data_IF_585694497961
#
_entry.id   IF_585694497961
#
_cell.length_a   1.000
_cell.length_b   1.000
_cell.length_c   1.000
_cell.angle_alpha   90.00
_cell.angle_beta   90.00
_cell.angle_gamma   90.00
#
_symmetry.space_group_name_H-M   'P 1'
#
loop_
_entity.id
_entity.type
_entity.pdbx_description
1 polymer ?
#
# COMPACT_ATOMS: atom_id res chain seq x y z
N UNK A 1 -25.25 10.83 -20.13
CA UNK A 1 -24.90 11.98 -20.60
C UNK A 1 -25.97 13.26 -20.36
N UNK A 2 -27.14 13.40 -20.50
CA UNK A 2 -28.32 13.98 -20.48
C UNK A 2 -28.77 14.07 -18.88
N UNK A 3 -28.59 13.18 -18.40
CA UNK A 3 -29.39 13.13 -16.70
C UNK A 3 -28.34 13.71 -15.99
N UNK A 4 -27.16 13.55 -15.53
CA UNK A 4 -25.86 14.51 -15.08
C UNK A 4 -26.12 15.82 -15.19
N UNK A 5 -26.32 16.20 -17.12
CA UNK A 5 -26.46 17.56 -16.69
C UNK A 5 -27.54 18.30 -15.92
N UNK A 6 -28.82 17.58 -16.19
CA UNK A 6 -30.01 18.09 -15.93
C UNK A 6 -30.08 18.02 -14.26
N UNK A 7 -29.34 16.80 -13.28
CA UNK A 7 -29.32 17.04 -11.91
C UNK A 7 -28.48 18.27 -11.71
N UNK A 8 -26.92 18.62 -12.24
CA UNK A 8 -26.62 19.81 -11.78
C UNK A 8 -27.17 21.12 -11.69
N UNK A 9 -27.74 21.04 -13.35
CA UNK A 9 -28.63 22.53 -13.47
C UNK A 9 -29.50 22.56 -12.13
N UNK A 10 -30.64 21.13 -12.18
CA UNK A 10 -31.46 21.52 -10.84
C UNK A 10 -30.74 21.76 -9.23
N UNK A 11 -29.69 21.20 -9.29
CA UNK A 11 -29.05 21.57 -7.61
C UNK A 11 -28.39 22.91 -7.88
N UNK A 12 -27.73 23.63 -8.99
CA UNK A 12 -27.95 24.55 -8.93
C UNK A 12 -28.71 25.77 -8.76
N UNK A 13 -29.41 25.24 -9.29
CA UNK A 13 -31.45 26.44 -9.46
C UNK A 13 -31.49 26.38 -7.59
N UNK A 14 -31.69 25.07 -7.21
CA UNK A 14 -32.15 24.56 -5.98
C UNK A 14 -31.36 25.54 -5.11
N UNK A 15 -30.00 25.62 -4.83
CA UNK A 15 -29.02 26.23 -3.94
C UNK A 15 -28.80 27.94 -4.14
N UNK A 16 -29.20 28.13 -5.78
CA UNK A 16 -28.97 29.35 -5.51
C UNK A 16 -29.47 30.55 -4.64
N UNK A 17 -30.49 30.70 -3.90
CA UNK A 17 -30.61 31.62 -2.95
C UNK A 17 -29.98 31.87 -1.90
N UNK A 18 -29.49 30.38 -1.77
CA UNK A 18 -28.60 30.36 -0.58
C UNK A 18 -26.56 30.94 -0.92
N UNK A 19 -26.18 31.16 -2.34
CA UNK A 19 -24.90 31.38 -2.81
C UNK A 19 -24.98 32.90 -3.32
N UNK A 20 -25.31 33.86 -2.62
CA UNK A 20 -25.08 35.32 -3.31
C UNK A 20 -23.82 35.13 -3.92
N UNK A 21 -22.74 34.78 -3.56
CA UNK A 21 -21.60 35.43 -4.46
C UNK A 21 -21.64 34.73 -5.22
N UNK A 22 -21.98 33.22 -5.34
CA UNK A 22 -21.55 32.12 -6.65
C UNK A 22 -22.69 33.14 -7.39
N UNK A 23 -23.81 33.10 -7.38
CA UNK A 23 -24.76 33.81 -8.00
C UNK A 23 -24.47 35.28 -9.05
N UNK A 24 -23.95 35.88 -8.05
CA UNK A 24 -23.25 37.07 -8.79
C UNK A 24 -22.13 37.24 -9.52
N UNK A 25 -21.06 36.12 -9.20
CA UNK A 25 -20.10 36.01 -10.17
C UNK A 25 -19.72 35.43 -11.36
N UNK A 26 -21.44 34.13 -11.01
CA UNK A 26 -21.85 33.42 -12.06
C UNK A 26 -22.58 34.19 -13.44
N UNK A 27 -23.07 35.34 -12.74
CA UNK A 27 -23.99 36.23 -13.68
C UNK A 27 -23.10 37.31 -14.85
N UNK A 28 -21.79 37.87 -13.66
CA UNK A 28 -21.09 38.49 -14.43
C UNK A 28 -20.38 38.01 -15.26
N UNK A 29 -19.77 36.67 -15.30
CA UNK A 29 -19.08 35.77 -16.21
C UNK A 29 -17.86 35.46 -15.52
N UNK A 30 -17.51 35.92 -14.25
CA UNK A 30 -16.78 35.87 -13.44
C UNK A 30 -16.13 33.89 -13.24
N UNK A 31 -17.72 33.96 -12.98
CA UNK A 31 -17.14 32.33 -12.81
C UNK A 31 -18.21 31.25 -13.58
N UNK A 32 -17.31 30.13 -14.17
CA UNK A 32 -17.45 29.09 -14.84
C UNK A 32 -18.89 28.44 -14.49
N UNK A 33 -19.79 27.83 -15.17
CA UNK A 33 -20.67 26.73 -14.63
C UNK A 33 -20.17 25.88 -13.88
N UNK A 34 -18.88 25.26 -14.07
CA UNK A 34 -18.30 24.27 -14.09
C UNK A 34 -18.11 24.36 -12.36
N UNK A 35 -17.48 25.67 -12.07
CA UNK A 35 -17.33 25.56 -10.34
C UNK A 35 -18.67 26.15 -9.65
N UNK A 36 -19.57 26.78 -10.01
CA UNK A 36 -21.06 27.39 -10.25
C UNK A 36 -21.68 25.99 -9.17
N UNK A 37 -21.85 24.64 -10.40
CA UNK A 37 -22.52 24.05 -10.10
C UNK A 37 -21.65 22.69 -8.38
N UNK A 38 -20.36 22.72 -8.87
CA UNK A 38 -19.47 22.02 -7.78
C UNK A 38 -19.86 22.52 -6.45
N UNK A 39 -19.84 23.98 -6.13
CA UNK A 39 -20.07 24.80 -5.00
C UNK A 39 -21.72 24.57 -4.86
N UNK A 40 -22.56 24.61 -5.70
CA UNK A 40 -23.68 23.90 -5.16
C UNK A 40 -24.13 22.86 -4.93
N UNK A 41 -23.44 21.43 -5.86
CA UNK A 41 -23.72 20.51 -5.01
C UNK A 41 -22.93 20.35 -3.59
N UNK A 42 -21.45 20.83 -2.92
CA UNK A 42 -20.77 21.12 -1.76
C UNK A 42 -21.74 21.46 -0.79
N UNK A 43 -22.71 22.10 -1.05
CA UNK A 43 -23.60 22.95 -0.09
C UNK A 43 -24.52 22.20 0.25
N UNK A 44 -25.40 21.28 -0.53
CA UNK A 44 -26.93 20.66 -0.90
C UNK A 44 -27.26 20.61 0.16
N UNK A 45 -26.25 19.97 1.16
CA UNK A 45 -26.89 19.07 2.71
C UNK A 45 -26.45 20.24 4.05
N UNK A 46 -25.73 21.40 3.41
CA UNK A 46 -25.12 22.70 5.05
C UNK A 46 -26.32 23.03 5.22
N UNK A 47 -26.56 23.46 6.37
CA UNK A 47 -27.58 24.35 6.79
C UNK A 47 -26.96 26.08 6.49
N UNK A 48 -27.72 26.95 6.93
CA UNK A 48 -27.81 28.11 5.97
C UNK A 48 -26.10 29.04 6.68
N UNK A 49 -25.84 28.97 7.97
CA UNK A 49 -24.97 29.51 8.57
C UNK A 49 -22.83 28.46 7.78
N UNK A 50 -23.18 27.50 7.80
CA UNK A 50 -22.11 26.64 7.44
C UNK A 50 -22.38 26.88 5.74
N UNK A 51 -23.69 27.09 4.95
CA UNK A 51 -23.55 27.60 3.61
C UNK A 51 -22.49 28.47 3.22
N UNK A 52 -22.46 29.81 4.01
CA UNK A 52 -22.29 30.62 3.80
C UNK A 52 -20.49 30.48 3.86
N UNK A 53 -20.03 29.98 4.62
CA UNK A 53 -18.71 29.64 4.66
C UNK A 53 -18.64 29.01 3.85
N UNK A 54 -18.60 28.12 3.76
CA UNK A 54 -18.19 26.85 2.66
C UNK A 54 -18.15 27.82 1.09
N UNK A 55 -19.12 28.87 0.71
CA UNK A 55 -19.26 29.38 -0.32
C UNK A 55 -18.31 29.79 -0.50
N UNK A 56 -18.17 30.46 0.55
CA UNK A 56 -16.55 31.58 0.54
C UNK A 56 -15.06 30.85 0.60
N UNK A 57 -14.93 30.10 1.32
CA UNK A 57 -13.98 29.10 1.21
C UNK A 57 -13.39 28.27 -0.21
N UNK A 58 -14.51 27.71 -0.80
CA UNK A 58 -14.85 27.30 -2.28
C UNK A 58 -14.47 28.25 -3.48
N UNK A 59 -15.09 29.73 -3.37
CA UNK A 59 -14.31 30.58 -4.28
C UNK A 59 -13.39 31.19 -3.88
N UNK A 60 -12.52 31.08 -2.48
CA UNK A 60 -11.31 31.77 -2.51
C UNK A 60 -10.18 30.56 -2.96
N UNK A 61 -10.79 29.16 -3.21
CA UNK A 61 -9.57 28.58 -3.69
C UNK A 61 -10.40 28.57 -5.70
N UNK A 62 -11.17 28.55 -5.69
CA UNK A 62 -11.17 28.97 -7.25
C UNK A 62 -10.45 30.13 -8.12
N UNK A 63 -10.62 31.40 -6.64
CA UNK A 63 -9.67 32.52 -7.16
C UNK A 63 -7.85 32.37 -7.20
N UNK A 64 -7.78 31.30 -6.44
CA UNK A 64 -6.09 30.89 -6.09
C UNK A 64 -5.79 29.89 -7.19
N UNK A 65 -6.72 29.72 -8.16
CA UNK A 65 -6.52 28.71 -9.78
C UNK A 65 -6.77 27.66 -9.48
N UNK A 66 -7.14 26.75 -7.88
CA UNK A 66 -7.41 25.38 -7.95
C UNK A 66 -8.60 24.91 -9.07
N UNK A 67 -8.21 23.79 -9.57
CA UNK A 67 -9.40 23.43 -10.70
C UNK A 67 -10.51 22.98 -9.93
N UNK A 68 -11.96 22.89 -10.62
CA UNK A 68 -12.67 22.46 -10.40
C UNK A 68 -12.77 20.82 -9.57
N UNK A 69 -12.18 20.09 -9.77
CA UNK A 69 -11.76 19.01 -9.25
C UNK A 69 -11.53 19.00 -8.24
N UNK A 70 -10.43 20.17 -7.62
CA UNK A 70 -9.72 19.81 -6.21
C UNK A 70 -11.05 20.64 -5.50
N UNK A 71 -11.51 22.14 -5.88
CA UNK A 71 -12.59 22.26 -5.01
C UNK A 71 -14.15 21.56 -4.70
N UNK A 72 -14.17 20.61 -5.76
CA UNK A 72 -15.29 19.57 -5.57
C UNK A 72 -14.83 18.51 -4.56
N UNK A 73 -13.26 18.09 -4.47
CA UNK A 73 -13.12 17.43 -3.44
C UNK A 73 -12.63 17.82 -2.35
N UNK A 74 -12.42 19.03 -2.36
CA UNK A 74 -12.51 19.81 -1.02
C UNK A 74 -13.65 20.41 -0.18
N UNK A 75 -15.05 20.47 -0.97
CA UNK A 75 -16.37 20.89 -0.90
C UNK A 75 -16.96 19.31 -0.79
N UNK A 76 -16.68 17.97 -0.53
CA UNK A 76 -16.88 17.26 -0.05
C UNK A 76 -16.37 16.94 1.03
N UNK A 77 -14.94 17.35 1.46
CA UNK A 77 -14.54 17.27 2.73
C UNK A 77 -14.75 18.12 3.86
N UNK A 78 -15.33 19.20 3.46
CA UNK A 78 -16.64 20.27 4.33
C UNK A 78 -17.77 19.86 4.13
N UNK A 79 -18.44 19.30 3.57
CA UNK A 79 -20.12 18.46 4.44
C UNK A 79 -19.59 17.02 5.07
N UNK A 80 -18.61 16.22 4.94
CA UNK A 80 -17.94 15.37 5.79
C UNK A 80 -17.62 15.66 7.20
N UNK A 81 -16.96 16.86 7.53
CA UNK A 81 -16.59 17.26 8.61
C UNK A 81 -17.93 18.34 9.40
N UNK A 82 -18.98 18.79 8.53
CA UNK A 82 -20.13 19.03 9.12
C UNK A 82 -21.23 18.36 9.95
N UNK A 83 -20.98 17.14 9.03
CA UNK A 83 -21.96 15.82 9.71
C UNK A 83 -21.12 15.07 10.63
N UNK A 84 -20.08 14.87 10.51
CA UNK A 84 -19.57 14.68 12.02
C UNK A 84 -19.61 15.58 12.77
N UNK A 85 -19.31 16.87 13.01
CA UNK A 85 -19.71 17.46 13.90
C UNK A 85 -21.11 17.81 14.33
N UNK A 86 -22.51 17.97 13.30
CA UNK A 86 -23.51 17.70 13.90
C UNK A 86 -23.84 16.50 14.43
N UNK A 87 -23.62 15.74 13.80
CA UNK A 87 -24.28 14.32 13.84
C UNK A 87 -24.67 13.63 13.23
N UNK A 88 -25.58 14.78 11.97
CA UNK A 88 -26.47 14.25 11.24
C UNK A 88 -25.37 13.82 10.25
N UNK A 89 -25.07 12.62 10.23
CA UNK A 89 -24.39 11.46 9.48
C UNK A 89 -25.72 10.99 9.12
N UNK A 90 -25.85 10.79 7.61
CA UNK A 90 -27.21 10.26 7.25
C UNK A 90 -27.13 8.66 8.14
N UNK A 91 -28.15 8.50 9.22
CA UNK A 91 -28.15 7.08 9.02
C UNK A 91 -28.60 6.33 8.01
N UNK A 92 -27.35 5.25 7.60
CA UNK A 92 -27.73 4.47 6.38
C UNK A 92 -28.83 3.67 6.58
N UNK A 93 -30.03 3.43 5.96
CA UNK A 93 -31.17 2.48 6.23
C UNK A 93 -31.38 1.70 6.50
N UNK A 94 -32.24 1.19 7.25
CA UNK A 94 -32.21 0.10 8.16
C UNK A 94 -31.73 -1.43 7.47
N UNK A 95 -31.99 -1.47 6.00
CA UNK A 95 -31.82 -2.14 5.39
C UNK A 95 -29.77 -2.36 5.29
N UNK A 96 -29.42 -1.37 5.92
CA UNK A 96 -27.64 -0.81 5.64
C UNK A 96 -26.67 -1.33 6.81
N UNK A 97 -27.59 -1.62 8.08
CA UNK A 97 -26.47 -2.18 8.97
C UNK A 97 -26.32 -3.52 8.81
N UNK A 98 -26.80 -4.28 7.99
CA UNK A 98 -26.71 -5.62 7.69
C UNK A 98 -25.29 -5.76 6.10
N UNK A 99 -25.26 -4.51 5.77
CA UNK A 99 -24.50 -4.10 4.34
C UNK A 99 -23.24 -4.14 4.51
N UNK A 100 -22.99 -3.41 5.86
CA UNK A 100 -21.60 -3.09 5.35
C UNK A 100 -21.02 -3.21 6.40
N UNK A 101 -20.94 -4.93 7.00
CA UNK A 101 -20.36 -6.04 7.53
C UNK A 101 -19.81 -6.94 6.19
N UNK A 102 -20.39 -7.02 5.08
CA UNK A 102 -21.00 -7.99 4.11
C UNK A 102 -20.92 -7.38 2.51
N UNK A 103 -19.85 -7.18 2.03
CA UNK A 103 -19.51 -6.70 0.43
C UNK A 103 -20.76 -7.46 -0.43
N UNK A 104 -21.15 -6.47 -0.76
CA UNK A 104 -22.02 -6.77 -1.91
C UNK A 104 -22.39 -6.01 -3.38
N UNK A 105 -22.50 -7.28 -4.70
CA UNK A 105 -22.45 -6.95 -5.57
C UNK A 105 -24.06 -7.06 -6.65
N UNK A 106 -24.26 -6.19 -6.71
CA UNK A 106 -25.61 -6.47 -7.72
C UNK A 106 -25.37 -6.19 -9.04
N UNK A 107 -26.27 -6.53 -10.11
CA UNK A 107 -25.82 -6.72 -11.59
C UNK A 107 -27.71 -6.56 -11.93
N UNK A 108 -27.89 -5.22 -12.88
CA UNK A 108 -28.90 -5.03 -13.58
C UNK A 108 -28.64 -5.41 -15.19
N UNK A 109 -30.18 -5.80 -16.32
CA UNK A 109 -29.60 -6.21 -17.23
C UNK A 109 -29.96 -4.85 -17.91
N UNK A 110 -28.79 -4.64 -18.74
CA UNK A 110 -28.95 -3.51 -20.11
C UNK A 110 -29.90 -4.46 -20.87
N UNK A 111 -30.80 -2.99 -21.83
CA UNK A 111 -31.53 -3.53 -22.93
C UNK A 111 -30.81 -4.16 -24.22
N UNK A 112 -29.19 -3.63 -24.23
CA UNK A 112 -28.35 -4.21 -25.40
C UNK A 112 -27.75 -5.84 -24.74
N UNK A 113 -28.14 -6.15 -23.42
CA UNK A 113 -27.69 -7.54 -23.67
C UNK A 113 -26.64 -7.27 -22.02
N UNK A 114 -25.96 -6.44 -22.41
CA UNK A 114 -25.07 -5.82 -21.34
C UNK A 114 -25.74 -5.58 -19.77
N UNK A 115 -24.73 -5.35 -18.65
CA UNK A 115 -25.25 -5.42 -17.28
C UNK A 115 -24.31 -4.41 -16.68
N UNK A 116 -25.49 -3.15 -16.10
CA UNK A 116 -24.66 -2.83 -14.96
C UNK A 116 -24.50 -2.83 -13.95
N UNK A 117 -23.33 -3.24 -13.46
CA UNK A 117 -22.52 -3.55 -11.81
C UNK A 117 -22.38 -2.50 -11.10
N UNK A 118 -23.27 -2.63 -10.13
CA UNK A 118 -23.34 -1.84 -8.76
C UNK A 118 -22.79 -2.35 -7.48
N UNK A 119 -21.86 -2.23 -6.48
CA UNK A 119 -22.08 -2.96 -5.36
C UNK A 119 -21.28 -1.73 -4.46
N UNK A 120 -21.03 -2.25 -3.22
CA UNK A 120 -20.29 -1.68 -2.05
C UNK A 120 -19.47 -2.90 -1.43
N UNK A 121 -17.51 -2.68 -1.48
CA UNK A 121 -17.11 -3.53 -1.13
C UNK A 121 -16.64 -2.90 0.57
N UNK A 122 -16.37 -3.50 1.09
CA UNK A 122 -15.60 -3.34 2.66
C UNK A 122 -14.31 -3.07 2.49
N UNK A 123 -13.46 -2.94 3.06
CA UNK A 123 -11.83 -2.36 3.00
C UNK A 123 -11.27 -3.66 2.95
N UNK A 124 -11.87 -5.03 2.99
CA UNK A 124 -10.99 -6.35 2.75
C UNK A 124 -10.65 -6.37 1.14
N UNK A 125 -12.58 -6.75 0.96
CA UNK A 125 -12.41 -6.66 -0.03
C UNK A 125 -12.35 -5.80 -1.24
N UNK A 126 -12.61 -4.47 -1.02
CA UNK A 126 -11.88 -3.28 -1.74
C UNK A 126 -9.98 -3.76 -1.79
N UNK A 127 -9.53 -4.00 -0.62
CA UNK A 127 -8.05 -4.00 -0.80
C UNK A 127 -7.95 -4.89 -1.79
N UNK A 128 -8.33 -6.13 -2.25
CA UNK A 128 -8.21 -7.05 -2.71
C UNK A 128 -8.85 -6.99 -4.22
N UNK A 129 -10.13 -6.30 -4.23
CA UNK A 129 -10.46 -5.66 -5.45
C UNK A 129 -9.30 -4.61 -5.93
N UNK A 130 -8.80 -3.92 -5.92
CA UNK A 130 -7.97 -2.64 -6.34
C UNK A 130 -6.10 -3.18 -5.99
N UNK A 131 -5.79 -4.16 -5.41
CA UNK A 131 -4.81 -5.23 -5.51
C UNK A 131 -4.64 -5.59 -6.41
N UNK A 132 -6.17 -6.39 -6.72
CA UNK A 132 -5.89 -7.45 -8.43
C UNK A 132 -6.14 -6.43 -9.55
N UNK A 133 -6.96 -5.41 -9.46
CA UNK A 133 -7.35 -4.69 -10.87
C UNK A 133 -6.84 -3.48 -11.00
N UNK A 134 -6.22 -2.88 -9.74
CA UNK A 134 -5.31 -1.41 -10.90
C UNK A 134 -4.20 -1.45 -11.18
N UNK A 135 -3.53 -2.54 -11.15
CA UNK A 135 -2.25 -3.05 -11.28
C UNK A 135 -2.37 -3.82 -12.89
N UNK A 136 -3.53 -4.08 -13.56
CA UNK A 136 -3.90 -4.73 -14.60
C UNK A 136 -4.85 -3.57 -15.34
N UNK A 137 -5.28 -2.15 -14.42
CA UNK A 137 -5.48 -1.28 -15.49
C UNK A 137 -5.18 0.03 -15.50
N UNK A 138 -3.61 -0.39 -15.31
CA UNK A 138 -2.60 0.57 -15.91
C UNK A 138 -2.46 0.52 -17.18
N UNK A 139 -2.29 1.83 -18.20
CA UNK A 139 -2.15 1.95 -19.43
C UNK A 139 -1.06 1.02 -20.36
N UNK A 140 -1.25 0.53 -21.02
CA UNK A 140 -0.50 -0.47 -21.77
C UNK A 140 0.80 0.05 -22.84
N UNK A 141 1.48 1.31 -22.71
CA UNK A 141 2.24 2.38 -23.52
C UNK A 141 1.30 3.31 -23.60
N UNK A 142 2.32 4.92 -24.66
CA UNK A 142 1.82 5.29 -24.78
C UNK A 142 0.35 5.52 -25.82
N UNK A 143 0.28 4.27 -26.19
CA UNK A 143 -0.80 3.89 -27.68
C UNK A 143 -2.13 3.84 -26.93
N UNK A 144 -2.25 3.38 -25.87
CA UNK A 144 -3.06 2.80 -25.09
C UNK A 144 -4.37 3.87 -24.79
N UNK A 145 -5.55 4.46 -25.89
CA UNK A 145 -6.25 5.70 -25.27
C UNK A 145 -7.47 4.91 -24.30
N UNK A 146 -7.67 3.94 -24.19
CA UNK A 146 -8.35 3.44 -23.09
C UNK A 146 -8.32 4.05 -22.03
N UNK A 147 -10.17 4.83 -21.49
CA UNK A 147 -10.19 5.35 -19.90
C UNK A 147 -9.63 4.58 -18.91
N UNK A 148 -9.82 5.04 -17.76
CA UNK A 148 -9.79 4.27 -16.66
C UNK A 148 -10.73 3.06 -16.50
N UNK A 149 -11.50 3.41 -16.47
CA UNK A 149 -13.15 2.99 -16.42
C UNK A 149 -12.86 1.47 -17.34
N UNK A 150 -12.53 2.17 -18.68
CA UNK A 150 -12.48 0.58 -19.91
C UNK A 150 -11.82 -0.55 -19.54
N UNK A 151 -10.43 0.47 -19.13
CA UNK A 151 -9.26 -0.63 -18.35
C UNK A 151 -9.23 -1.41 -17.37
N UNK A 152 -10.39 -1.13 -16.24
CA UNK A 152 -10.65 -1.53 -15.11
C UNK A 152 -11.95 -2.46 -15.40
N UNK A 153 -12.44 -2.27 -16.33
CA UNK A 153 -13.85 -3.28 -17.25
C UNK A 153 -12.96 -4.50 -17.75
N UNK A 154 -11.98 -4.13 -18.83
CA UNK A 154 -10.71 -5.20 -19.30
C UNK A 154 -9.75 -6.05 -18.17
N UNK A 155 -9.53 -5.73 -16.88
CA UNK A 155 -8.75 -5.96 -16.03
C UNK A 155 -9.68 -6.98 -15.33
N UNK A 156 -10.85 -6.58 -14.98
CA UNK A 156 -11.82 -8.06 -14.45
C UNK A 156 -12.45 -8.78 -15.14
N UNK A 157 -12.67 -8.76 -16.37
CA UNK A 157 -12.69 -9.37 -17.49
C UNK A 157 -11.68 -10.45 -17.46
N UNK A 158 -10.38 -10.06 -17.51
CA UNK A 158 -9.28 -11.08 -17.59
C UNK A 158 -8.90 -11.63 -16.51
N UNK A 159 -9.40 -11.10 -15.03
CA UNK A 159 -9.18 -11.73 -13.89
C UNK A 159 -10.15 -13.02 -13.86
N UNK A 160 -11.42 -12.53 -14.37
CA UNK A 160 -13.00 -13.47 -14.59
C UNK A 160 -12.39 -15.10 -15.18
N UNK A 161 -11.38 -14.62 -16.54
CA UNK A 161 -11.46 -15.24 -17.69
C UNK A 161 -10.06 -16.65 -16.97
N UNK A 162 -9.68 -16.08 -16.07
CA UNK A 162 -8.52 -17.10 -15.39
C UNK A 162 -6.98 -16.68 -16.09
N UNK A 163 -7.35 -15.65 -16.64
CA UNK A 163 -5.92 -14.79 -17.85
C UNK A 163 -5.05 -14.76 -16.72
N UNK A 164 -5.38 -14.02 -15.23
CA UNK A 164 -4.04 -14.08 -14.12
C UNK A 164 -4.82 -14.89 -13.17
N UNK A 165 -3.26 -15.31 -12.28
CA UNK A 165 -2.92 -16.17 -11.41
C UNK A 165 -3.10 -14.69 -9.97
N UNK A 166 -3.96 -14.80 -9.22
CA UNK A 166 -3.84 -13.90 -8.38
C UNK A 166 -3.57 -13.36 -7.61
N UNK A 167 -3.30 -12.02 -7.22
CA UNK A 167 -2.39 -11.14 -6.28
C UNK A 167 -2.35 -11.46 -5.12
N UNK A 168 -0.97 -11.74 -4.34
CA UNK A 168 -1.36 -12.30 -3.27
C UNK A 168 -1.44 -10.65 -2.22
N UNK A 169 -2.64 -10.99 -1.95
CA UNK A 169 -2.65 -9.62 -0.23
C UNK A 169 -1.87 -10.13 0.77
N UNK A 170 -0.96 -9.54 1.56
CA UNK A 170 -0.14 -9.72 2.45
C UNK A 170 -0.48 -9.05 3.40
N UNK A 171 -0.94 -9.70 4.59
CA UNK A 171 -0.98 -8.93 6.09
C UNK A 171 0.18 -9.37 6.81
N UNK A 172 0.71 -8.33 7.55
CA UNK A 172 1.50 -8.30 8.57
C UNK A 172 1.20 -8.52 10.14
N UNK A 173 0.78 -9.09 10.64
CA UNK A 173 0.80 -9.21 12.18
C UNK A 173 1.08 -10.29 13.13
N UNK A 174 1.03 -9.77 14.36
CA UNK A 174 1.74 -10.95 15.64
C UNK A 174 0.44 -11.96 15.53
N UNK A 175 0.70 -13.34 16.52
CA UNK A 175 -0.04 -14.66 16.58
C UNK A 175 -0.90 -14.05 17.01
N UNK A 176 -0.61 -13.44 18.75
CA UNK A 176 -1.87 -12.87 19.42
C UNK A 176 -2.80 -12.38 18.72
N UNK A 177 -2.59 -11.58 17.73
CA UNK A 177 -3.61 -10.47 16.63
C UNK A 177 -4.55 -11.67 16.19
N UNK A 178 -3.81 -12.65 15.72
CA UNK A 178 -4.89 -13.57 15.27
C UNK A 178 -5.06 -14.67 16.13
N UNK A 179 -4.78 -14.88 17.61
CA UNK A 179 -5.71 -15.28 18.45
C UNK A 179 -6.66 -15.03 19.16
N UNK A 180 -6.76 -13.67 19.19
CA UNK A 180 -7.86 -13.34 19.86
C UNK A 180 -7.10 -11.70 20.37
N UNK A 181 -5.86 -11.59 20.50
CA UNK A 181 -5.68 -10.14 21.01
C UNK A 181 -5.72 -8.90 20.80
N UNK A 182 -5.57 -7.98 20.89
CA UNK A 182 -5.97 -6.64 20.67
C UNK A 182 -4.79 -5.93 19.94
N UNK A 183 -3.93 -6.39 19.66
CA UNK A 183 -2.50 -5.44 18.85
C UNK A 183 -3.35 -5.14 17.51
N UNK A 184 -2.69 -4.48 17.25
CA UNK A 184 -2.98 -3.95 15.68
C UNK A 184 -2.18 -4.10 14.76
N UNK A 185 -2.76 -5.00 13.44
CA UNK A 185 -1.59 -5.48 12.41
C UNK A 185 -1.54 -4.46 11.24
N UNK A 186 -0.84 -4.28 10.14
CA UNK A 186 -0.52 -3.63 9.59
C UNK A 186 -0.94 -4.08 7.77
N UNK A 187 -1.08 -3.63 6.76
CA UNK A 187 -1.09 -3.76 5.51
C UNK A 187 0.76 -3.70 5.07
N UNK A 188 0.85 -4.33 3.69
CA UNK A 188 2.50 -3.86 3.20
C UNK A 188 2.83 -2.01 3.21
N UNK A 189 1.79 -1.71 3.10
CA UNK A 189 1.98 0.02 2.94
C UNK A 189 2.64 0.65 4.80
N UNK A 190 1.78 0.05 5.20
CA UNK A 190 2.53 0.58 6.94
C UNK A 190 0.83 0.92 7.48
N UNK A 191 -0.22 0.67 6.59
CA UNK A 191 -1.34 1.52 7.52
C UNK A 191 -1.65 0.52 8.48
N UNK A 192 -2.25 0.84 9.39
CA UNK A 192 -2.28 0.09 11.06
C UNK A 192 -4.00 -0.37 10.47
N UNK A 193 -4.31 -1.15 10.86
CA UNK A 193 -5.53 -2.21 10.93
C UNK A 193 -5.85 -2.75 11.74
N UNK A 194 -7.08 -2.76 12.79
CA UNK A 194 -7.69 -3.67 14.09
C UNK A 194 -7.44 -4.92 13.98
N UNK A 195 -6.65 -5.82 15.00
CA UNK A 195 -6.60 -6.86 15.25
C UNK A 195 -8.20 -8.23 14.90
N UNK A 196 -8.92 -7.27 15.01
CA UNK A 196 -10.55 -8.19 14.14
C UNK A 196 -10.72 -7.81 13.13
N UNK A 197 -9.89 -6.83 12.35
CA UNK A 197 -10.14 -7.08 10.68
C UNK A 197 -8.81 -7.79 10.08
N UNK A 198 -7.98 -7.74 10.70
CA UNK A 198 -6.96 -8.52 10.11
C UNK A 198 -6.92 -10.36 10.21
N UNK A 199 -8.02 -10.86 11.42
CA UNK A 199 -8.02 -12.01 11.40
C UNK A 199 -9.29 -12.13 10.39
N UNK A 200 -10.41 -11.30 10.04
CA UNK A 200 -11.07 -11.12 8.98
C UNK A 200 -10.00 -11.77 7.82
N UNK A 201 -9.77 -10.94 7.58
CA UNK A 201 -8.22 -10.86 5.96
C UNK A 201 -7.92 -11.90 5.64
N UNK A 202 -7.25 -12.64 6.93
CA UNK A 202 -6.44 -14.14 6.89
C UNK A 202 -7.30 -15.16 6.22
N UNK A 203 -8.72 -15.29 6.31
CA UNK A 203 -9.87 -16.12 6.58
C UNK A 203 -10.39 -15.93 5.04
N UNK A 204 -10.04 -15.17 3.86
CA UNK A 204 -10.81 -14.60 3.04
C UNK A 204 -9.31 -15.55 1.68
N UNK A 205 -9.94 -16.30 0.84
CA UNK A 205 -9.24 -16.44 -0.15
C UNK A 205 -8.91 -16.24 -1.00
N UNK A 206 -7.34 -15.96 -1.10
CA UNK A 206 -6.58 -15.41 -2.09
C UNK A 206 -5.57 -14.00 -1.15
N UNK A 207 -5.49 -13.97 0.47
CA UNK A 207 -4.87 -13.48 0.82
C UNK A 207 -3.77 -14.43 1.31
N UNK A 208 -2.92 -13.95 1.75
CA UNK A 208 -1.35 -14.78 2.09
C UNK A 208 -0.93 -14.30 3.62
N UNK A 209 -1.68 -14.65 4.96
CA UNK A 209 -1.01 -13.75 5.91
C UNK A 209 0.09 -14.02 6.27
N UNK A 210 0.91 -12.96 5.86
CA UNK A 210 2.66 -13.37 6.64
C UNK A 210 2.74 -13.18 8.43
N UNK A 211 2.47 -14.80 8.81
CA UNK A 211 2.80 -15.04 10.20
C UNK A 211 3.76 -15.34 10.46
N UNK A 212 4.22 -13.91 11.19
CA UNK A 212 5.19 -14.54 12.27
C UNK A 212 5.63 -15.70 13.69
N UNK A 213 4.81 -16.55 13.44
CA UNK A 213 4.93 -17.82 14.02
C UNK A 213 3.72 -17.96 15.66
N UNK A 214 3.14 -19.15 15.95
CA UNK A 214 3.52 -20.40 15.72
C UNK A 214 2.40 -21.40 14.65
N UNK A 215 3.08 -22.23 14.53
CA UNK A 215 1.63 -22.94 13.96
C UNK A 215 2.36 -24.11 12.43
N UNK A 216 3.38 -24.13 11.62
CA UNK A 216 3.62 -25.40 11.01
C UNK A 216 3.70 -24.87 9.60
N UNK A 217 4.43 -23.98 8.93
CA UNK A 217 4.75 -23.70 7.76
C UNK A 217 6.10 -23.87 8.20
N UNK A 218 6.77 -25.01 8.13
CA UNK A 218 8.11 -25.51 8.43
C UNK A 218 9.08 -24.73 7.74
N UNK A 219 9.32 -23.58 8.64
CA UNK A 219 10.03 -22.62 8.65
C UNK A 219 11.60 -23.23 8.79
N UNK A 220 11.44 -24.40 9.76
CA UNK A 220 12.44 -25.35 9.97
C UNK A 220 12.63 -26.78 9.08
N UNK A 221 13.40 -27.07 7.99
CA UNK A 221 12.90 -28.27 7.40
C UNK A 221 14.23 -28.76 7.53
N UNK A 222 15.32 -28.58 8.49
CA UNK A 222 16.49 -29.68 8.91
C UNK A 222 17.08 -29.83 7.64
N UNK A 223 17.75 -31.46 7.69
CA UNK A 223 18.57 -31.81 6.84
C UNK A 223 18.31 -32.27 5.82
N UNK A 224 16.79 -32.12 5.51
CA UNK A 224 15.86 -33.02 4.82
C UNK A 224 15.88 -32.36 3.39
N UNK A 225 15.51 -30.85 3.44
CA UNK A 225 15.73 -30.10 2.11
C UNK A 225 16.46 -29.12 1.91
N UNK A 226 17.33 -29.04 0.75
CA UNK A 226 18.72 -28.50 0.77
C UNK A 226 18.21 -27.06 0.32
N UNK A 227 17.07 -26.14 -0.38
CA UNK A 227 16.67 -25.57 -0.84
C UNK A 227 16.07 -24.44 0.04
N UNK A 228 15.35 -23.43 0.59
CA UNK A 228 14.82 -22.82 0.96
C UNK A 228 13.55 -22.92 0.75
N UNK A 229 12.74 -23.15 1.17
CA UNK A 229 11.08 -22.73 0.36
C UNK A 229 10.67 -21.04 0.22
N UNK A 230 10.03 -20.91 -0.53
CA UNK A 230 9.30 -19.99 -1.18
C UNK A 230 8.67 -18.80 0.19
N UNK A 231 8.74 -19.57 1.34
CA UNK A 231 8.04 -19.32 2.41
C UNK A 231 9.11 -18.73 3.51
N UNK A 232 9.89 -19.24 3.59
CA UNK A 232 11.56 -19.16 4.16
C UNK A 232 12.24 -17.30 3.55
N UNK A 233 12.37 -17.83 2.07
CA UNK A 233 12.58 -16.68 1.42
C UNK A 233 12.21 -15.55 1.46
N UNK A 234 10.52 -15.30 1.29
CA UNK A 234 9.51 -14.32 1.73
C UNK A 234 9.92 -13.79 3.69
N UNK A 235 10.38 -14.31 3.67
CA UNK A 235 10.45 -13.84 5.84
C UNK A 235 11.82 -13.31 5.56
N UNK A 236 12.90 -13.78 4.87
CA UNK A 236 14.30 -13.75 4.51
C UNK A 236 14.10 -12.03 3.98
N UNK A 237 13.42 -12.14 2.60
CA UNK A 237 13.57 -10.82 2.33
C UNK A 237 12.83 -9.58 3.02
N UNK A 238 12.07 -10.44 4.10
CA UNK A 238 11.98 -9.08 5.18
C UNK A 238 12.70 -8.91 5.90
N UNK A 239 13.56 -9.29 6.73
CA UNK A 239 14.48 -9.09 7.61
C UNK A 239 15.63 -8.50 6.86
N UNK A 240 15.98 -8.57 5.24
CA UNK A 240 17.34 -8.51 5.13
C UNK A 240 16.78 -7.29 4.24
N UNK A 241 16.78 -6.35 4.10
CA UNK A 241 16.37 -5.22 2.43
C UNK A 241 18.18 -5.10 1.90
N UNK A 242 18.87 -5.20 2.37
CA UNK A 242 20.03 -5.92 1.36
C UNK A 242 20.79 -7.25 2.29
N UNK A 243 21.99 -7.08 1.54
CA UNK A 243 22.67 -8.53 1.13
C UNK A 243 23.83 -8.19 2.69
N UNK A 244 23.27 -9.38 3.40
CA UNK A 244 24.25 -9.73 4.84
C UNK A 244 25.53 -9.00 5.50
N UNK A 245 26.05 -9.09 4.00
CA UNK A 245 27.70 -8.38 4.53
C UNK A 245 27.92 -6.75 4.92
N UNK A 246 28.27 -6.30 5.98
CA UNK A 246 28.47 -5.25 6.02
C UNK A 246 28.26 -4.09 5.03
N UNK A 247 27.93 -2.85 4.59
CA UNK A 247 28.56 -1.75 3.52
C UNK A 247 28.11 -2.47 2.47
N UNK A 248 27.25 -3.44 2.19
CA UNK A 248 26.94 -3.97 0.90
C UNK A 248 25.54 -3.62 0.54
N UNK A 249 25.29 -2.62 -0.48
CA UNK A 249 24.17 -2.19 -0.96
C UNK A 249 23.13 -2.94 -1.81
N UNK A 250 23.31 -4.21 -2.71
CA UNK A 250 22.94 -5.04 -3.15
C UNK A 250 21.65 -5.42 -2.53
N UNK A 251 20.49 -4.89 -3.25
CA UNK A 251 19.10 -5.42 -2.92
C UNK A 251 18.82 -6.80 -2.05
N UNK A 252 18.05 -6.77 -1.06
CA UNK A 252 18.14 -8.46 -0.41
C UNK A 252 17.06 -9.41 -1.59
N UNK A 253 16.38 -8.60 -2.34
CA UNK A 253 15.29 -9.16 -3.28
C UNK A 253 16.16 -9.60 -4.90
N UNK A 254 17.45 -9.79 -4.61
CA UNK A 254 18.51 -9.68 -5.80
C UNK A 254 19.34 -10.82 -5.12
N UNK A 255 19.12 -10.91 -4.01
CA UNK A 255 20.06 -11.70 -3.45
C UNK A 255 19.35 -13.44 -2.85
N UNK A 256 20.95 -14.47 -3.04
CA UNK A 256 20.56 -15.69 -3.15
C UNK A 256 20.63 -16.19 -1.15
N UNK A 257 19.94 -16.83 -1.43
CA UNK A 257 19.50 -17.24 -0.02
C UNK A 257 20.81 -18.20 0.90
N UNK A 258 21.72 -18.13 1.61
CA UNK A 258 22.78 -18.76 2.11
C UNK A 258 22.21 -19.51 3.51
N UNK A 259 22.56 -20.35 3.76
CA UNK A 259 23.41 -21.43 4.90
C UNK A 259 24.34 -20.75 5.72
N UNK A 260 24.21 -20.20 6.88
CA UNK A 260 25.01 -19.41 7.40
C UNK A 260 26.55 -20.26 7.90
N UNK A 261 26.30 -21.53 8.11
CA UNK A 261 27.37 -22.49 8.34
C UNK A 261 27.55 -23.45 7.21
N UNK A 262 26.59 -22.99 5.93
CA UNK A 262 27.29 -23.82 4.95
C UNK A 262 26.65 -25.59 4.54
N UNK A 263 25.22 -25.74 3.97
CA UNK A 263 24.61 -26.28 3.93
C UNK A 263 25.88 -27.96 3.29
N UNK A 264 26.72 -27.60 2.30
CA UNK A 264 27.51 -28.83 2.12
C UNK A 264 28.28 -29.94 2.82
N UNK A 265 28.36 -29.21 4.13
CA UNK A 265 29.05 -29.66 5.26
C UNK A 265 28.25 -30.86 6.59
N UNK A 266 27.25 -30.57 6.41
CA UNK A 266 26.05 -31.02 6.97
C UNK A 266 26.18 -30.03 8.45
N UNK A 267 26.65 -28.76 8.26
CA UNK A 267 26.87 -28.28 9.87
C UNK A 267 25.65 -27.38 9.67
N UNK A 268 24.81 -26.87 8.76
CA UNK A 268 23.89 -25.89 8.45
C UNK A 268 22.19 -26.57 8.23
N UNK A 269 21.19 -26.85 9.13
CA UNK A 269 19.54 -27.46 8.61
C UNK A 269 19.00 -25.64 7.57
N UNK A 270 18.62 -26.08 7.09
CA UNK A 270 17.65 -25.54 6.08
C UNK A 270 16.55 -24.98 6.87
N UNK A 271 16.52 -24.48 8.24
CA UNK A 271 15.90 -23.26 9.34
C UNK A 271 16.45 -21.99 8.98
N UNK A 272 15.18 -21.22 9.47
CA UNK A 272 15.17 -20.35 8.89
C UNK A 272 16.43 -19.16 9.90
N UNK A 273 16.29 -19.17 11.08
CA UNK A 273 17.17 -18.99 12.28
C UNK A 273 18.82 -19.40 11.86
N UNK A 274 18.89 -20.04 10.02
CA UNK A 274 20.31 -20.28 10.41
C UNK A 274 20.62 -20.27 8.57
N UNK A 275 19.51 -18.99 8.40
CA UNK A 275 19.59 -18.91 6.56
C UNK A 275 19.96 -16.84 6.97
N UNK A 276 20.55 -16.29 5.70
CA UNK A 276 20.68 -15.47 5.14
C UNK A 276 20.33 -14.66 4.37
N UNK A 277 20.40 -13.28 3.44
CA UNK A 277 20.22 -13.18 2.23
C UNK A 277 21.93 -12.28 1.67
N UNK A 278 22.15 -13.21 1.03
CA UNK A 278 23.67 -12.96 0.01
C UNK A 278 23.85 -12.62 -1.17
N UNK A 279 24.65 -11.73 -1.83
CA UNK A 279 24.48 -11.72 -2.94
C UNK A 279 25.37 -12.63 -3.70
N UNK A 280 25.25 -12.67 -4.75
CA UNK A 280 25.53 -13.85 -5.77
C UNK A 280 27.26 -14.09 -5.49
N UNK A 281 28.16 -12.70 -5.72
CA UNK A 281 29.28 -12.18 -5.54
C UNK A 281 29.86 -13.06 -3.72
N UNK A 282 29.16 -12.14 -2.76
CA UNK A 282 29.33 -12.57 -1.61
C UNK A 282 29.00 -14.22 -0.92
N UNK A 283 27.95 -14.69 -1.36
CA UNK A 283 28.21 -15.80 -1.58
C UNK A 283 29.21 -16.99 -2.04
N UNK A 284 29.24 -17.13 -3.15
CA UNK A 284 30.77 -16.96 -3.84
C UNK A 284 31.50 -17.09 -3.04
N UNK A 285 32.39 -15.82 -2.59
CA UNK A 285 33.12 -15.73 -1.66
C UNK A 285 33.18 -16.34 -0.30
N UNK A 286 32.04 -16.51 0.55
CA UNK A 286 31.86 -16.98 1.50
C UNK A 286 32.40 -18.93 0.79
N UNK A 287 31.85 -19.35 0.12
CA UNK A 287 32.29 -20.83 -0.58
C UNK A 287 33.72 -21.06 -0.68
N UNK A 288 34.34 -19.57 -1.30
CA UNK A 288 36.18 -19.96 -1.42
C UNK A 288 36.83 -19.59 -0.75
N UNK A 289 36.20 -18.44 0.59
CA UNK A 289 37.19 -18.08 1.44
C UNK A 289 36.67 -17.90 2.77
N UNK A 290 36.07 -19.50 3.38
CA UNK A 290 35.21 -19.44 4.54
C UNK A 290 36.17 -18.65 5.45
N UNK A 291 37.55 -18.16 5.81
CA UNK A 291 38.53 -18.51 6.42
C UNK A 291 38.24 -16.81 6.72
N UNK A 292 38.45 -16.17 5.81
CA UNK A 292 37.80 -14.68 6.00
C UNK A 292 36.48 -14.17 5.46
N UNK A 293 35.35 -14.69 6.67
CA UNK A 293 34.19 -14.37 6.80
C UNK A 293 33.97 -14.29 8.36
N UNK A 294 33.70 -13.34 9.25
CA UNK A 294 33.01 -13.33 10.49
C UNK A 294 31.90 -13.43 10.34
N UNK A 295 30.85 -14.15 10.96
CA UNK A 295 29.27 -14.14 11.13
C UNK A 295 29.24 -13.60 12.35
N UNK A 296 28.25 -12.68 12.56
CA UNK A 296 27.93 -12.24 13.62
C UNK A 296 26.31 -12.08 13.71
N UNK A 297 25.51 -12.08 15.06
CA UNK A 297 24.15 -11.49 14.91
C UNK A 297 23.96 -10.21 15.30
N UNK A 298 22.93 -9.10 15.01
CA UNK A 298 22.98 -8.00 15.36
C UNK A 298 21.66 -7.83 16.98
N UNK A 299 21.26 -6.87 17.15
CA UNK A 299 20.19 -6.67 18.51
C UNK A 299 19.05 -7.27 17.80
N UNK A 300 18.97 -7.33 16.91
CA UNK A 300 17.38 -7.86 16.09
C UNK A 300 17.63 -9.24 15.61
N UNK A 301 18.60 -9.96 15.92
CA UNK A 301 18.85 -11.27 15.73
C UNK A 301 19.09 -11.76 14.16
N UNK A 302 19.66 -10.65 13.37
CA UNK A 302 19.55 -11.09 11.80
C UNK A 302 21.31 -11.29 11.79
N UNK A 303 21.50 -11.98 11.19
CA UNK A 303 23.13 -12.36 10.68
C UNK A 303 23.74 -11.34 9.84
N UNK A 304 24.95 -10.86 10.24
CA UNK A 304 25.94 -9.59 9.53
C UNK A 304 27.20 -10.49 9.82
N UNK A 305 27.29 -9.78 8.34
CA UNK A 305 28.66 -10.66 7.55
C UNK A 305 29.58 -10.08 7.44
N UNK A 306 31.05 -10.20 7.99
CA UNK A 306 32.23 -8.91 8.03
C UNK A 306 33.36 -9.77 7.19
N UNK A 307 33.93 -9.21 5.83
CA UNK A 307 35.19 -10.08 5.20
C UNK A 307 36.01 -9.39 6.49
N UNK A 308 37.12 -10.38 6.17
CA UNK A 308 38.40 -10.19 6.86
C UNK A 308 39.81 -9.96 5.85
N UNK A 309 40.38 -9.33 5.78
CA UNK A 309 41.31 -9.36 5.17
C UNK A 309 42.29 -10.45 4.90
N UNK A 310 43.07 -11.34 3.97
CA UNK A 310 43.63 -12.47 4.05
C UNK A 310 44.67 -12.15 4.88
N UNK A 311 45.09 -13.49 5.14
CA UNK A 311 45.63 -14.14 6.32
C UNK A 311 47.43 -12.99 6.39
N UNK A 312 47.65 -13.12 5.34
CA UNK A 312 49.29 -12.37 4.95
C UNK A 312 49.03 -10.69 4.67
N UNK A 313 47.71 -10.16 4.53
CA UNK A 313 47.95 -8.91 4.72
C UNK A 313 48.24 -8.40 6.06
N UNK A 314 49.59 -8.16 5.85
CA UNK A 314 50.28 -7.03 7.31
C UNK A 314 49.26 -6.02 7.28
N UNK A 315 48.58 -5.69 8.56
CA UNK A 315 48.07 -4.44 8.94
C UNK A 315 49.40 -3.21 8.60
N UNK A 316 48.76 -2.27 8.01
CA UNK A 316 49.60 -1.26 7.75
C UNK A 316 50.38 -0.53 9.10
N UNK A 317 51.36 -1.12 9.68
CA UNK A 317 51.93 -0.19 10.98
C UNK A 317 51.24 1.27 10.73
N UNK A 318 50.15 1.88 11.66
CA UNK A 318 50.41 3.20 11.48
C UNK A 318 51.61 3.99 11.89
N UNK A 319 51.89 4.66 10.23
CA UNK A 319 53.22 5.20 10.63
C UNK A 319 52.65 6.56 11.60
N UNK A 320 53.36 6.49 12.32
CA UNK A 320 53.53 8.30 13.33
C UNK A 320 53.98 9.13 12.19
N UNK A 321 53.32 10.11 12.86
CA UNK A 321 53.04 10.80 11.66
C UNK A 321 55.09 11.79 12.19
N UNK A 322 55.55 11.94 11.27
CA UNK A 322 57.17 12.41 11.23
C UNK A 322 56.99 13.73 12.28
N UNK A 323 57.77 13.27 13.46
CA UNK A 323 58.68 14.73 14.58
C UNK A 323 59.31 15.04 13.57
N UNK A 324 58.32 16.39 13.74
CA UNK A 324 59.19 18.04 13.36
C UNK A 324 59.15 18.62 12.40
N UNK A 325 58.10 19.24 12.33
CA UNK A 325 58.55 20.39 11.82
C UNK A 325 59.27 21.85 12.50
N UNK A 326 60.43 22.06 12.64
CA UNK A 326 60.73 22.89 13.49
C UNK A 326 60.74 24.35 13.17
N UNK A 327 59.67 25.44 13.31
CA UNK A 327 59.69 26.58 12.89
C UNK A 327 60.61 27.47 13.75
N UNK A 328 61.78 27.78 13.37
CA UNK A 328 62.76 28.62 13.97
C UNK A 328 63.73 28.87 13.23
N UNK A 329 63.43 30.33 12.82
CA UNK A 329 64.45 31.62 12.08
C UNK A 329 64.61 31.21 10.15
#
# INVERSE_FOLDING_TARGET
MRESRAKERLTLARQRHRLPQVAKRLAAGDLSYGYATTVADAVARLNDADCGQAESTLLEMADQGFSAGKVAAFGRRIRDVIAERDGTEEAPDEDSKHRYDKSWITTTRSLDGGRYIKGWLNPEDAAIWDGTLAPLAKPAGPEDHRDVSERTAAALSSVLSGGHKATKVTVICDLDTLTGGNAPARLTDGTPIPAAQARRIALTAGVSPLLLGRGNTPLYLGYRERFASAAQRQVLETLYPTCAVRECEIPGTLCEVDHVEGWALGNSPTDIDQLALTCGWHNRFKHTRPDQIQITKDESGRYVYRLLPPRDAAVPRATSPPSGFDWAA
#
